data_IF_937885677185
#
_entry.id   IF_937885677185
#
_cell.length_a   1.000
_cell.length_b   1.000
_cell.length_c   1.000
_cell.angle_alpha   90.00
_cell.angle_beta   90.00
_cell.angle_gamma   90.00
#
_symmetry.space_group_name_H-M   'P 1'
#
loop_
_entity.id
_entity.type
_entity.pdbx_description
1 polymer ?
#
# COMPACT_ATOMS: atom_id res chain seq x y z
N UNK A 1 10.53 18.94 10.76
CA UNK A 1 10.01 18.32 9.49
C UNK A 1 10.08 17.15 8.34
N UNK A 2 10.95 16.82 8.47
CA UNK A 2 10.76 15.64 7.68
C UNK A 2 10.37 14.22 8.10
N UNK A 3 10.57 13.90 9.30
CA UNK A 3 10.17 12.94 10.18
C UNK A 3 8.74 13.05 10.67
N UNK A 4 7.98 14.32 10.59
CA UNK A 4 6.57 14.42 10.78
C UNK A 4 6.03 14.09 9.68
N UNK A 5 6.35 14.54 8.17
CA UNK A 5 5.68 14.21 7.06
C UNK A 5 5.98 12.42 6.89
N UNK A 6 7.12 12.26 7.08
CA UNK A 6 7.13 10.76 6.89
C UNK A 6 6.25 9.58 7.64
N UNK A 7 6.35 9.84 8.78
CA UNK A 7 5.02 9.18 9.89
C UNK A 7 4.03 9.88 9.99
N UNK A 8 3.41 10.64 9.71
CA UNK A 8 1.84 11.13 9.54
C UNK A 8 1.23 10.13 8.71
N UNK A 9 1.39 9.56 7.66
CA UNK A 9 0.67 8.62 6.71
C UNK A 9 0.28 7.28 7.70
N UNK A 10 1.20 7.10 8.34
CA UNK A 10 1.42 5.81 9.07
C UNK A 10 0.09 6.12 10.09
N UNK A 11 0.20 7.08 11.06
CA UNK A 11 -0.56 7.51 11.97
C UNK A 11 -2.23 7.79 11.62
N UNK A 12 -2.61 8.18 10.46
CA UNK A 12 -3.59 8.05 10.06
C UNK A 12 -4.03 6.86 9.54
N UNK A 13 -3.27 6.02 8.84
CA UNK A 13 -4.01 4.78 8.86
C UNK A 13 -4.11 4.02 10.16
N UNK A 14 -3.18 4.50 11.38
CA UNK A 14 -3.85 3.14 12.70
C UNK A 14 -4.80 4.42 12.64
N UNK A 15 -5.07 5.12 12.86
CA UNK A 15 -6.26 5.88 13.26
C UNK A 15 -7.38 5.52 12.53
N UNK A 16 -7.17 5.67 10.95
CA UNK A 16 -8.31 4.78 10.37
C UNK A 16 -8.78 3.89 11.26
N UNK A 17 -7.68 2.43 10.64
CA UNK A 17 -8.04 1.12 10.81
C UNK A 17 -8.47 0.72 12.53
N UNK A 18 -8.25 1.28 13.60
CA UNK A 18 -8.76 1.66 14.87
C UNK A 18 -10.22 1.97 14.91
N UNK A 19 -10.37 3.05 14.38
CA UNK A 19 -11.42 4.13 14.44
C UNK A 19 -12.51 3.85 13.99
N UNK A 20 -12.75 3.19 12.24
CA UNK A 20 -13.62 3.09 11.43
C UNK A 20 -15.26 2.99 12.37
N UNK A 21 -14.97 1.64 13.14
CA UNK A 21 -16.01 1.12 13.23
C UNK A 21 -17.21 2.47 14.18
N UNK A 22 -16.18 3.42 14.83
CA UNK A 22 -17.16 4.82 15.61
C UNK A 22 -17.16 6.25 14.37
N UNK A 23 -16.41 5.79 13.46
CA UNK A 23 -16.53 7.57 12.27
C UNK A 23 -17.81 7.05 11.32
N UNK A 24 -18.30 8.03 11.09
CA UNK A 24 -19.08 8.12 9.98
C UNK A 24 -18.75 7.82 8.30
N UNK A 25 -19.13 7.83 7.72
CA UNK A 25 -19.29 7.68 6.04
C UNK A 25 -17.92 8.47 5.60
N UNK A 26 -19.01 9.89 5.71
CA UNK A 26 -18.22 11.29 5.39
C UNK A 26 -17.29 11.47 6.26
N UNK A 27 -17.37 11.53 7.13
CA UNK A 27 -15.83 11.48 8.29
C UNK A 27 -14.82 10.51 7.68
N UNK A 28 -14.95 9.41 7.55
CA UNK A 28 -13.96 8.41 6.93
C UNK A 28 -13.51 8.57 5.56
N UNK A 29 -14.30 9.68 4.53
CA UNK A 29 -14.14 9.49 3.47
C UNK A 29 -13.07 11.45 3.82
N UNK A 30 -13.47 11.95 4.36
CA UNK A 30 -12.51 13.49 4.51
C UNK A 30 -11.39 13.03 5.43
N UNK A 31 -10.99 12.11 5.88
CA UNK A 31 -10.19 12.06 6.50
C UNK A 31 -9.31 10.63 5.58
N UNK A 32 -9.68 10.25 4.63
CA UNK A 32 -8.86 9.81 3.56
C UNK A 32 -8.32 10.49 2.15
N UNK A 33 -9.12 11.57 2.03
CA UNK A 33 -8.60 12.90 1.74
C UNK A 33 -7.45 13.22 2.13
N UNK A 34 -7.84 13.60 3.45
CA UNK A 34 -6.15 14.47 4.61
C UNK A 34 -5.04 13.40 3.86
N UNK A 35 -5.53 11.90 4.34
CA UNK A 35 -4.70 11.02 4.12
C UNK A 35 -3.80 11.21 2.88
N UNK A 36 -4.34 10.85 2.07
CA UNK A 36 -3.96 11.02 0.68
C UNK A 36 -2.87 12.22 0.19
N UNK A 37 -3.58 13.45 0.67
CA UNK A 37 -2.82 14.75 0.61
C UNK A 37 -1.51 14.88 1.22
N UNK A 38 -1.27 13.94 2.78
CA UNK A 38 -0.38 14.00 3.07
C UNK A 38 0.55 13.12 2.68
N UNK A 39 0.28 11.88 2.16
CA UNK A 39 1.04 10.91 1.64
C UNK A 39 1.81 11.62 0.08
N UNK A 40 0.73 11.88 -0.59
CA UNK A 40 1.34 12.91 -1.64
C UNK A 40 2.84 14.16 -1.03
N UNK A 41 2.68 15.02 0.01
CA UNK A 41 3.69 15.54 0.45
C UNK A 41 4.87 14.96 1.13
N UNK A 42 4.41 13.64 1.58
CA UNK A 42 5.63 12.76 1.74
C UNK A 42 6.45 11.55 0.92
N UNK A 43 5.75 11.86 -0.15
CA UNK A 43 6.34 10.88 -1.44
C UNK A 43 6.77 11.93 -2.20
N UNK A 44 6.42 13.10 -2.13
CA UNK A 44 7.35 14.44 -2.99
C UNK A 44 8.80 14.17 -2.31
N UNK A 45 8.85 14.37 -1.16
CA UNK A 45 10.14 14.61 -0.35
C UNK A 45 11.62 12.89 -0.97
N UNK A 46 10.63 12.07 -1.03
CA UNK A 46 10.61 10.58 -1.55
C UNK A 46 11.50 10.77 -3.57
N UNK A 47 10.66 11.42 -3.69
CA UNK A 47 10.55 11.90 -5.45
C UNK A 47 11.94 12.67 -5.81
N UNK A 48 12.28 13.01 -5.03
CA UNK A 48 12.86 14.36 -5.11
C UNK A 48 13.88 13.51 -5.85
N UNK A 49 14.70 12.52 -4.98
CA UNK A 49 16.22 11.87 -4.91
C UNK A 49 16.29 11.49 -5.94
N UNK A 50 15.33 10.84 -6.72
CA UNK A 50 14.93 10.44 -8.39
C UNK A 50 14.86 11.02 -9.34
N UNK A 51 15.68 10.93 -10.44
CA UNK A 51 15.29 11.15 -11.59
C UNK A 51 13.74 11.34 -12.16
N UNK A 52 13.49 12.46 -12.75
CA UNK A 52 11.79 12.55 -13.19
C UNK A 52 11.87 11.23 -14.10
N UNK A 53 12.48 10.86 -15.07
CA UNK A 53 12.22 9.82 -16.37
C UNK A 53 12.41 8.96 -15.46
N UNK A 54 12.86 8.58 -14.36
CA UNK A 54 12.86 7.29 -13.64
C UNK A 54 11.61 6.89 -12.55
N UNK A 55 11.26 8.19 -12.03
CA UNK A 55 9.81 8.12 -11.48
C UNK A 55 8.36 7.69 -12.22
N UNK A 56 8.86 8.47 -13.23
CA UNK A 56 7.42 8.08 -14.64
C UNK A 56 7.62 6.97 -15.10
N UNK A 57 8.69 6.22 -14.85
CA UNK A 57 9.15 4.61 -16.11
C UNK A 57 8.78 3.62 -14.98
N UNK A 58 8.72 4.01 -13.90
CA UNK A 58 8.59 3.26 -12.86
C UNK A 58 7.06 3.04 -12.06
N UNK A 59 6.70 4.32 -12.23
CA UNK A 59 5.06 4.79 -11.88
C UNK A 59 4.19 3.75 -13.04
N UNK A 60 4.32 4.07 -14.39
CA UNK A 60 3.93 3.09 -15.20
C UNK A 60 3.99 1.75 -15.10
N UNK A 61 5.33 0.91 -14.34
CA UNK A 61 5.57 -0.02 -14.71
C UNK A 61 4.26 -0.65 -13.01
N UNK A 62 4.58 0.48 -12.01
CA UNK A 62 4.20 0.16 -11.21
C UNK A 62 2.07 0.18 -11.04
N UNK A 63 2.03 0.97 -12.20
CA UNK A 63 0.40 0.96 -12.74
C UNK A 63 -0.14 -0.08 -13.28
N UNK A 64 0.49 -0.45 -14.29
CA UNK A 64 0.40 -1.89 -15.54
C UNK A 64 0.32 -3.09 -14.06
N UNK A 65 1.37 -3.39 -13.19
CA UNK A 65 1.61 -4.51 -12.53
C UNK A 65 0.45 -4.32 -11.65
N UNK A 66 -0.30 -3.51 -10.78
CA UNK A 66 -0.94 -3.35 -10.02
C UNK A 66 -2.58 -3.20 -10.81
N UNK A 67 -2.72 -3.02 -11.92
CA UNK A 67 -3.79 -3.08 -12.74
C UNK A 67 -4.24 -4.34 -13.39
N UNK A 68 -3.12 -5.16 -13.47
CA UNK A 68 -3.00 -6.63 -13.83
C UNK A 68 -3.31 -7.64 -12.76
N UNK A 69 -2.79 -7.44 -11.59
CA UNK A 69 -3.10 -8.21 -10.49
C UNK A 69 -4.54 -7.92 -9.55
N UNK A 70 -5.18 -6.60 -9.49
CA UNK A 70 -5.82 -5.87 -9.14
C UNK A 70 -7.42 -6.81 -10.21
N UNK A 71 -7.30 -7.15 -11.82
CA UNK A 71 -8.07 -7.90 -12.37
C UNK A 71 -7.87 -9.05 -12.30
N UNK A 72 -6.64 -9.72 -12.23
CA UNK A 72 -6.84 -11.00 -11.49
C UNK A 72 -7.35 -11.45 -10.52
N UNK A 73 -7.14 -10.38 -9.08
CA UNK A 73 -7.93 -10.47 -8.12
C UNK A 73 -9.25 -11.04 -8.36
N UNK A 74 -10.12 -9.57 -8.73
CA UNK A 74 -11.78 -9.67 -9.12
C UNK A 74 -11.61 -10.68 -10.09
N UNK A 75 -11.32 -11.03 -10.85
CA UNK A 75 -11.57 -12.25 -11.96
C UNK A 75 -11.50 -13.67 -11.41
N UNK A 76 -10.14 -13.67 -10.42
CA UNK A 76 -10.35 -15.47 -10.80
C UNK A 76 -10.89 -16.03 -9.62
N UNK A 77 -11.76 -17.12 -9.36
CA UNK A 77 -12.28 -18.02 -9.28
C UNK A 77 -11.65 -18.67 -7.79
N UNK A 78 -10.34 -18.53 -7.42
CA UNK A 78 -9.33 -19.46 -6.56
C UNK A 78 -9.37 -18.63 -5.45
N UNK A 79 -9.63 -19.15 -4.40
CA UNK A 79 -10.17 -18.67 -3.23
C UNK A 79 -8.53 -18.53 -2.61
N UNK A 80 -7.99 -16.76 -2.77
CA UNK A 80 -6.38 -16.52 -1.97
C UNK A 80 -6.35 -15.96 -0.65
N UNK A 81 -7.75 -16.56 -0.15
CA UNK A 81 -7.77 -16.64 1.80
C UNK A 81 -6.39 -16.46 2.71
N UNK A 82 -6.05 -17.92 1.85
CA UNK A 82 -4.35 -18.58 2.24
C UNK A 82 -3.34 -18.48 2.41
N UNK A 83 -3.37 -17.85 1.05
CA UNK A 83 -2.37 -16.74 0.39
C UNK A 83 -2.21 -15.42 0.62
N UNK A 84 -2.99 -15.05 1.01
CA UNK A 84 -2.63 -13.64 2.00
C UNK A 84 -2.93 -13.73 3.21
N UNK A 85 -3.14 -14.52 3.93
CA UNK A 85 -2.49 -14.52 5.35
C UNK A 85 -1.02 -15.34 5.47
N UNK A 86 -0.24 -15.85 4.31
CA UNK A 86 1.14 -16.02 4.10
C UNK A 86 1.80 -14.56 3.53
N UNK A 87 1.34 -13.82 3.06
CA UNK A 87 1.93 -13.16 2.58
C UNK A 87 1.78 -11.51 3.65
N UNK A 88 0.53 -11.57 4.68
CA UNK A 88 0.65 -10.63 5.26
C UNK A 88 1.43 -11.31 6.79
N UNK A 89 1.87 -12.80 6.76
CA UNK A 89 3.23 -13.09 7.57
C UNK A 89 4.59 -12.31 6.99
N UNK A 90 4.60 -12.52 5.84
CA UNK A 90 5.67 -12.05 4.85
C UNK A 90 5.80 -10.05 5.03
N UNK A 91 4.81 -9.48 5.29
CA UNK A 91 4.51 -8.21 5.33
C UNK A 91 5.32 -7.97 6.87
N UNK A 92 4.99 -8.82 7.89
CA UNK A 92 5.05 -8.41 8.70
C UNK A 92 7.11 -8.90 8.87
N UNK A 93 7.77 -10.11 8.15
CA UNK A 93 8.63 -10.05 7.94
C UNK A 93 9.68 -8.71 7.59
N UNK A 94 8.95 -8.63 6.34
CA UNK A 94 9.55 -7.47 5.76
C UNK A 94 9.41 -6.11 6.44
N UNK A 95 8.99 -5.59 7.73
CA UNK A 95 8.44 -4.73 8.59
C UNK A 95 10.02 -5.02 9.31
N UNK A 96 9.75 -5.52 9.96
CA UNK A 96 11.21 -6.44 10.96
C UNK A 96 12.45 -6.11 10.01
N UNK A 97 12.53 -6.84 8.81
CA UNK A 97 13.73 -6.91 8.48
C UNK A 97 14.44 -5.03 7.41
N UNK A 98 12.90 -4.52 7.59
CA UNK A 98 13.34 -2.66 7.57
C UNK A 98 13.70 -1.95 9.00
N UNK A 99 13.31 -2.32 9.77
CA UNK A 99 13.83 -2.26 11.05
C UNK A 99 15.14 -2.15 11.69
N UNK A 100 15.26 -3.41 11.28
CA UNK A 100 16.51 -4.11 11.71
C UNK A 100 18.09 -3.25 10.68
N UNK A 101 17.15 -3.17 9.58
CA UNK A 101 18.12 -2.81 8.91
C UNK A 101 18.66 -1.28 8.66
N UNK A 102 18.13 -0.53 9.55
CA UNK A 102 18.21 1.25 10.14
C UNK A 102 19.52 1.08 11.01
N UNK A 103 19.83 0.10 11.65
CA UNK A 103 21.16 -0.11 12.22
C UNK A 103 22.00 -0.75 11.54
N UNK A 104 21.50 -1.43 10.82
CA UNK A 104 22.93 -2.09 9.68
C UNK A 104 23.30 -1.50 8.74
N UNK A 105 22.26 -0.53 7.90
CA UNK A 105 22.74 0.07 7.63
C UNK A 105 23.55 -0.68 5.97
N UNK A 106 23.15 -1.88 6.02
CA UNK A 106 23.08 -3.06 4.29
C UNK A 106 22.23 -3.00 3.54
N UNK A 107 23.43 -2.61 2.56
CA UNK A 107 22.80 -2.09 1.16
C UNK A 107 22.20 -3.86 0.32
N UNK A 108 23.05 -5.13 0.54
CA UNK A 108 22.51 -6.01 0.29
C UNK A 108 20.53 -6.31 1.01
N UNK A 109 20.86 -5.57 2.44
CA UNK A 109 19.18 -5.57 3.34
C UNK A 109 18.42 -5.61 2.55
N UNK A 110 18.93 -4.05 2.07
CA UNK A 110 18.23 -2.82 1.43
C UNK A 110 17.47 -3.45 -0.27
N UNK A 111 18.32 -4.13 -0.60
CA UNK A 111 18.16 -4.49 -1.68
C UNK A 111 17.11 -5.42 -1.80
N UNK A 112 17.45 -6.59 -1.07
CA UNK A 112 16.52 -8.25 -0.73
C UNK A 112 15.29 -7.52 0.22
N UNK A 113 15.16 -6.87 0.64
CA UNK A 113 13.67 -6.01 0.84
C UNK A 113 13.10 -5.60 0.02
N UNK A 114 13.52 -4.85 -0.97
CA UNK A 114 12.92 -3.84 -1.91
C UNK A 114 12.73 -5.47 -2.86
N UNK A 115 13.05 -6.84 -3.18
CA UNK A 115 12.68 -7.52 -3.93
C UNK A 115 11.86 -8.39 -3.61
N UNK A 116 11.58 -8.63 -2.56
CA UNK A 116 10.68 -9.47 -1.40
C UNK A 116 9.48 -9.04 -1.64
N UNK A 117 9.45 -7.47 -0.98
CA UNK A 117 8.70 -6.38 -0.94
C UNK A 117 8.01 -6.17 -1.99
N UNK A 118 7.99 -5.96 -3.39
CA UNK A 118 7.38 -6.23 -4.58
C UNK A 118 6.95 -7.27 -4.83
N UNK A 119 7.18 -8.99 -4.59
CA UNK A 119 6.75 -10.12 -5.08
C UNK A 119 5.51 -9.79 -3.90
N UNK A 120 5.70 -9.55 -2.46
CA UNK A 120 4.54 -9.50 -1.55
C UNK A 120 3.46 -8.29 -1.75
N UNK A 121 3.78 -7.46 -2.40
CA UNK A 121 2.84 -6.38 -2.37
C UNK A 121 2.43 -6.55 -4.17
N UNK A 122 3.11 -7.27 -4.86
CA UNK A 122 2.24 -7.98 -6.21
C UNK A 122 0.96 -9.08 -5.63
N UNK A 123 0.79 -10.08 -4.58
CA UNK A 123 -0.01 -10.78 -3.89
C UNK A 123 -0.71 -10.40 -3.40
N UNK A 124 -0.17 -9.58 -2.21
CA UNK A 124 -1.37 -8.96 -1.77
C UNK A 124 -2.15 -7.76 -2.55
N UNK A 125 -2.04 -7.35 -3.31
CA UNK A 125 -2.44 -6.42 -4.58
C UNK A 125 -3.59 -7.06 -5.17
N UNK A 126 -3.41 -8.57 -5.53
CA UNK A 126 -4.59 -9.71 -5.73
C UNK A 126 -5.56 -10.01 -5.02
N UNK A 127 -5.10 -10.63 -4.04
CA UNK A 127 -5.72 -10.93 -2.46
C UNK A 127 -6.28 -9.82 -1.79
N UNK A 128 -5.92 -8.76 -1.26
CA UNK A 128 -6.89 -6.98 -1.22
C UNK A 128 -7.91 -6.90 -2.58
N UNK A 129 -8.07 -7.08 -3.58
CA UNK A 129 -8.52 -7.03 -4.36
C UNK A 129 -9.96 -8.19 -4.82
N UNK A 130 -9.82 -9.45 -3.96
CA UNK A 130 -10.32 -9.92 -4.35
C UNK A 130 -11.30 -9.78 -2.67
N UNK A 131 -10.67 -10.06 -1.56
CA UNK A 131 -11.20 -9.42 -0.63
C UNK A 131 -12.26 -8.14 -0.37
N UNK A 132 -11.80 -6.91 -0.86
CA UNK A 132 -12.69 -5.94 -1.19
C UNK A 132 -13.81 -6.37 -1.94
N UNK A 133 -14.31 -7.37 -3.18
CA UNK A 133 -14.73 -7.79 -3.76
C UNK A 133 -15.45 -8.47 -3.09
N UNK A 134 -15.37 -9.24 -2.49
CA UNK A 134 -16.11 -10.46 -1.49
C UNK A 134 -17.11 -9.50 -0.15
N UNK A 135 -16.19 -8.41 0.25
CA UNK A 135 -16.84 -7.93 1.25
C UNK A 135 -18.16 -7.21 0.76
N UNK A 136 -17.86 -6.66 -0.97
CA UNK A 136 -19.24 -5.74 -1.51
C UNK A 136 -20.27 -6.34 -1.79
N UNK A 137 -19.94 -7.90 -1.98
CA UNK A 137 -20.93 -9.21 -2.44
C UNK A 137 -21.90 -9.26 -0.96
N UNK A 138 -21.24 -8.87 -0.14
CA UNK A 138 -22.22 -8.87 1.12
C UNK A 138 -23.28 -7.92 1.52
N UNK A 139 -24.97 -8.56 1.66
CA UNK A 139 -26.00 -7.44 1.69
C UNK A 139 -25.41 -6.40 2.86
N UNK A 140 -24.77 -5.81 2.50
CA UNK A 140 -25.08 -4.21 3.97
C UNK A 140 -25.72 -3.23 3.47
N UNK A 141 -26.17 -2.05 4.15
CA UNK A 141 -27.37 -1.38 3.88
C UNK A 141 -26.45 0.14 4.36
N UNK A 142 -26.36 1.14 3.79
CA UNK A 142 -25.88 2.53 3.88
C UNK A 142 -24.66 2.69 4.40
N UNK A 143 -25.03 3.13 5.41
CA UNK A 143 -23.45 3.51 5.70
C UNK A 143 -22.55 2.92 6.13
N UNK A 144 -22.63 1.64 6.16
CA UNK A 144 -22.16 0.43 6.65
C UNK A 144 -20.92 0.15 4.79
N UNK A 145 -21.71 0.56 4.02
CA UNK A 145 -21.42 0.55 2.45
C UNK A 145 -20.47 1.37 2.31
N UNK A 146 -20.07 2.44 2.32
CA UNK A 146 -19.39 4.01 2.20
C UNK A 146 -18.09 3.68 3.35
N UNK A 147 -18.13 3.37 4.33
CA UNK A 147 -17.31 2.81 4.98
C UNK A 147 -16.41 1.41 4.64
N UNK A 148 -16.88 0.44 4.01
CA UNK A 148 -15.71 -0.71 3.71
C UNK A 148 -15.52 0.01 1.99
N UNK A 149 -15.96 1.14 1.11
CA UNK A 149 -15.44 1.69 0.04
C UNK A 149 -14.22 2.40 0.86
N UNK A 150 -14.23 3.36 1.84
CA UNK A 150 -13.06 4.00 2.14
C UNK A 150 -12.18 2.88 2.88
N UNK A 151 -12.20 1.88 3.51
CA UNK A 151 -11.58 1.42 4.24
C UNK A 151 -10.58 -0.03 2.53
N UNK A 152 -11.60 -0.06 1.62
CA UNK A 152 -11.42 -0.55 0.58
C UNK A 152 -10.45 0.19 -0.21
N UNK A 153 -10.39 1.64 -0.35
CA UNK A 153 -9.39 2.24 -1.17
C UNK A 153 -8.31 2.58 -0.33
N UNK A 154 -8.39 2.66 0.72
CA UNK A 154 -7.43 3.05 1.69
C UNK A 154 -6.00 1.91 1.48
N UNK A 155 -6.58 0.61 1.59
CA UNK A 155 -5.49 -0.83 1.51
C UNK A 155 -5.07 -0.87 -0.04
N UNK A 156 -5.86 -0.59 -1.14
CA UNK A 156 -5.61 -1.02 -2.26
C UNK A 156 -4.34 0.38 -2.31
N UNK A 157 -4.70 1.59 -2.41
CA UNK A 157 -3.86 2.78 -1.93
C UNK A 157 -2.46 2.53 -1.10
N UNK A 158 -2.58 1.34 -0.03
CA UNK A 158 -1.13 1.52 0.54
C UNK A 158 -0.68 0.41 -0.26
N UNK A 159 -1.16 -0.61 -0.82
CA UNK A 159 -0.24 -1.69 -1.21
C UNK A 159 0.20 -1.08 -3.04
N UNK A 160 -0.36 -0.06 -3.42
CA UNK A 160 0.02 0.66 -4.47
C UNK A 160 1.66 1.42 -4.21
N UNK A 161 1.08 2.27 -3.55
CA UNK A 161 2.51 3.31 -3.30
C UNK A 161 3.42 2.46 -2.32
N UNK A 162 3.77 1.06 -1.95
CA UNK A 162 4.58 0.18 -1.49
C UNK A 162 4.94 -0.66 -2.27
N UNK A 163 4.42 -0.98 -3.49
CA UNK A 163 4.94 -1.75 -5.05
C UNK A 163 5.69 -0.56 -5.25
N UNK A 164 4.71 0.92 -5.15
CA UNK A 164 5.92 1.53 -6.34
C UNK A 164 7.08 1.87 -6.01
N UNK A 165 7.12 2.86 -4.48
CA UNK A 165 8.48 2.74 -3.73
C UNK A 165 9.01 1.20 -3.29
N UNK A 166 9.11 0.35 -3.32
CA UNK A 166 10.24 -1.02 -3.65
C UNK A 166 10.12 -1.05 -5.16
N UNK A 167 9.62 -0.87 -6.05
CA UNK A 167 9.76 -0.98 -7.52
C UNK A 167 11.01 0.63 -7.89
N UNK A 168 10.34 2.01 -6.96
CA UNK A 168 11.54 2.82 -7.61
C UNK A 168 12.79 2.26 -6.69
N UNK A 169 12.78 1.53 -5.60
CA UNK A 169 14.40 1.52 -4.87
C UNK A 169 15.20 0.56 -5.73
N UNK A 170 14.94 -0.45 -6.57
CA UNK A 170 15.07 -0.97 -7.28
C UNK A 170 15.93 -0.83 -8.69
N UNK A 171 14.69 0.13 -9.50
CA UNK A 171 14.65 0.36 -10.99
C UNK A 171 14.86 1.90 -10.84
N UNK A 172 14.99 2.39 -9.94
CA UNK A 172 14.94 4.16 -9.56
C UNK A 172 16.80 4.82 -10.11
N UNK A 173 16.45 5.46 -10.82
CA UNK A 173 18.32 6.40 -10.85
C UNK A 173 17.65 7.86 -9.66
N UNK A 174 18.87 7.62 -8.91
CA UNK A 174 19.08 8.45 -8.29
C UNK A 174 19.57 9.94 -8.72
N UNK A 175 19.53 10.74 -8.49
CA UNK A 175 20.32 11.91 -8.94
C UNK A 175 21.23 12.50 -8.08
#
# INVERSE_FOLDING_TARGET
LKWIVMLAPLAIVFYMSFGINKMSASKAQTTFWVFAALMGLSLSSILLVYTGLSVTRVFFISSATFGAMSIYGYTTKRDLTKFGSFLMMGLIGIIIASLVNIFLKSSMMYFAISIIGVLIFVGLTAYDTQKIKNMYVASDSGELVGKKAVMGALTLYLDFINLFIMLLRLFGQRR
#
